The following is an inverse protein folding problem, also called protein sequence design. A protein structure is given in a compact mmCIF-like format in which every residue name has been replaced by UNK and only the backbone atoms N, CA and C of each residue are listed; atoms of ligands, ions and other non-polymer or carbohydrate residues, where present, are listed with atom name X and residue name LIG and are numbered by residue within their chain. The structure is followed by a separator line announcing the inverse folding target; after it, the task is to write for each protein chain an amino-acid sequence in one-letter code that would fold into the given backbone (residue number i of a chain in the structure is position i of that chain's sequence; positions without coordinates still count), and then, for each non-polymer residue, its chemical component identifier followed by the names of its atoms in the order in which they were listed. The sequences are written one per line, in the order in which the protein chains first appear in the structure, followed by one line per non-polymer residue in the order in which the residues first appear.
data_IF_393085780475
#
_entry.id   IF_393085780475
#
_cell.length_a   1.000
_cell.length_b   1.000
_cell.length_c   1.000
_cell.angle_alpha   90.00
_cell.angle_beta   90.00
_cell.angle_gamma   90.00
#
_symmetry.space_group_name_H-M   'P 1'
#
loop_
_entity.id
_entity.type
_entity.pdbx_description
1 polymer ?
#
# COMPACT_ATOMS: atom_id res chain seq x y z
N UNK A 1 -28.35 11.16 3.13
CA UNK A 1 -27.18 12.09 2.58
C UNK A 1 -26.46 11.04 2.27
N UNK A 2 -25.52 10.76 0.47
CA UNK A 2 -24.81 9.70 0.14
C UNK A 2 -23.41 10.48 -0.66
N UNK A 3 -22.65 10.09 0.54
CA UNK A 3 -21.33 11.06 -0.43
C UNK A 3 -20.75 9.73 -1.12
N UNK A 4 -20.05 9.66 -2.49
CA UNK A 4 -19.58 9.38 -3.37
C UNK A 4 -18.04 9.41 -3.46
N UNK A 5 -17.80 10.41 -2.99
CA UNK A 5 -15.86 10.05 -2.55
C UNK A 5 -15.70 11.01 -1.34
N UNK A 6 -14.71 10.53 -0.97
CA UNK A 6 -13.85 10.51 0.53
C UNK A 6 -14.05 12.60 1.04
N UNK A 7 -13.25 13.44 -0.21
CA UNK A 7 -13.71 14.58 -0.41
C UNK A 7 -15.00 15.41 -0.32
N UNK A 8 -15.97 14.62 -0.67
CA UNK A 8 -17.18 15.12 -0.31
C UNK A 8 -17.56 14.87 1.14
N UNK A 9 -17.11 13.75 1.91
CA UNK A 9 -17.39 13.72 2.99
C UNK A 9 -16.52 14.75 4.36
N UNK A 10 -14.61 14.49 3.45
CA UNK A 10 -14.64 15.85 4.45
C UNK A 10 -14.80 16.98 4.80
N UNK A 11 -15.49 17.82 2.75
CA UNK A 11 -15.70 18.90 2.62
C UNK A 11 -17.43 18.93 3.58
N UNK A 12 -18.08 18.16 3.75
CA UNK A 12 -19.18 17.60 4.67
C UNK A 12 -18.96 18.14 6.08
N UNK A 13 -17.70 17.11 6.68
CA UNK A 13 -17.78 17.51 8.31
C UNK A 13 -17.12 19.02 8.44
N UNK A 14 -16.21 19.26 7.70
CA UNK A 14 -15.82 20.98 7.97
C UNK A 14 -17.13 21.70 7.53
N UNK A 15 -17.53 21.80 6.74
CA UNK A 15 -19.08 22.34 6.65
C UNK A 15 -19.77 22.41 7.89
N UNK A 16 -20.09 21.19 8.69
CA UNK A 16 -20.83 21.24 9.94
C UNK A 16 -20.31 21.49 11.11
N UNK A 17 -18.86 21.57 10.73
CA UNK A 17 -17.87 22.03 11.55
C UNK A 17 -18.15 23.65 12.26
N UNK A 18 -17.83 24.39 10.87
CA UNK A 18 -18.31 25.56 10.49
C UNK A 18 -19.29 26.40 11.05
N UNK A 19 -20.55 25.46 11.27
CA UNK A 19 -21.87 25.80 11.55
C UNK A 19 -22.21 25.29 13.30
N UNK A 20 -21.06 24.84 14.03
CA UNK A 20 -21.23 24.69 15.10
C UNK A 20 -21.60 23.33 15.68
N UNK A 21 -21.70 22.65 14.94
CA UNK A 21 -21.78 20.63 14.99
C UNK A 21 -20.54 20.26 15.85
N UNK A 22 -20.90 20.29 17.02
CA UNK A 22 -19.41 19.48 17.93
C UNK A 22 -19.26 18.01 17.51
N UNK A 23 -17.90 17.32 17.76
CA UNK A 23 -17.59 15.95 17.40
C UNK A 23 -18.53 14.55 18.02
N UNK A 24 -19.19 15.32 19.45
CA UNK A 24 -19.86 14.88 19.61
C UNK A 24 -21.87 14.41 19.24
N UNK A 25 -22.00 15.02 18.18
CA UNK A 25 -23.47 15.14 17.64
C UNK A 25 -23.52 13.65 17.36
N UNK A 26 -24.27 12.89 16.82
CA UNK A 26 -25.13 11.82 15.88
C UNK A 26 -24.32 12.02 14.47
N UNK A 27 -24.52 13.22 13.87
CA UNK A 27 -23.90 13.43 12.69
C UNK A 27 -22.50 13.43 12.59
N UNK A 28 -22.03 13.77 13.34
CA UNK A 28 -20.46 13.80 13.12
C UNK A 28 -20.15 12.52 13.10
N UNK A 29 -20.40 11.57 14.33
CA UNK A 29 -20.28 10.43 14.65
C UNK A 29 -20.19 9.67 12.97
N UNK A 30 -21.70 9.48 12.67
CA UNK A 30 -21.92 8.88 11.73
C UNK A 30 -21.00 9.57 10.30
N UNK A 31 -20.73 10.51 9.98
CA UNK A 31 -19.34 10.97 9.24
C UNK A 31 -18.02 10.34 8.77
N UNK A 32 -17.95 10.21 10.26
CA UNK A 32 -16.49 9.74 10.74
C UNK A 32 -16.27 8.07 10.47
N UNK A 33 -17.52 7.54 10.64
CA UNK A 33 -17.42 6.56 10.13
C UNK A 33 -17.66 6.06 8.85
N UNK A 34 -18.38 6.79 8.27
CA UNK A 34 -18.54 6.57 6.89
C UNK A 34 -17.11 6.99 6.25
N UNK A 35 -16.33 7.88 7.01
CA UNK A 35 -15.37 8.41 6.22
C UNK A 35 -14.31 6.96 6.42
N UNK A 36 -14.04 6.47 7.53
CA UNK A 36 -13.14 5.51 8.02
C UNK A 36 -13.60 3.87 7.47
N UNK A 37 -14.89 4.09 6.88
CA UNK A 37 -15.44 2.92 5.86
C UNK A 37 -15.15 3.28 4.52
N UNK A 38 -14.58 4.20 4.21
CA UNK A 38 -14.74 4.55 2.87
C UNK A 38 -12.76 5.03 2.53
N UNK A 39 -12.35 5.10 3.52
CA UNK A 39 -10.70 4.89 3.45
C UNK A 39 -10.44 3.48 3.55
N UNK A 40 -11.54 2.29 3.85
CA UNK A 40 -10.97 0.72 4.16
C UNK A 40 -11.31 0.26 2.76
N UNK A 41 -12.19 0.67 2.35
CA UNK A 41 -12.77 0.20 1.12
C UNK A 41 -11.52 0.67 -0.32
N UNK A 42 -10.66 1.78 -0.34
CA UNK A 42 -9.93 1.77 -0.88
C UNK A 42 -9.07 1.14 -1.63
N UNK A 43 -8.54 1.14 -2.35
CA UNK A 43 -6.96 0.72 -3.02
C UNK A 43 -6.23 0.55 -2.30
N UNK A 44 -4.84 -0.46 -2.25
CA UNK A 44 -4.26 -0.55 -1.41
C UNK A 44 -2.72 1.03 -1.59
N UNK A 45 -2.64 1.14 -3.33
CA UNK A 45 -1.71 2.10 -3.06
C UNK A 45 -2.46 3.35 -3.20
N UNK A 46 -3.83 3.52 -3.52
CA UNK A 46 -4.35 5.16 -2.79
C UNK A 46 -4.44 5.08 -1.69
N UNK A 47 -4.33 4.12 -0.71
CA UNK A 47 -3.76 4.31 0.68
C UNK A 47 -2.89 4.83 1.49
N UNK A 48 -1.81 4.06 0.13
CA UNK A 48 -0.54 4.34 0.61
C UNK A 48 0.06 5.77 0.11
N UNK A 49 -0.53 6.72 -1.12
CA UNK A 49 -0.57 7.62 -0.99
C UNK A 49 -1.30 8.74 -0.47
N UNK A 50 -2.15 8.37 0.33
CA UNK A 50 -2.34 9.47 1.92
C UNK A 50 -1.38 9.26 2.83
N UNK A 51 -0.51 8.73 3.39
CA UNK A 51 0.41 8.84 3.75
C UNK A 51 0.94 10.39 4.25
N UNK A 52 1.38 10.83 5.40
CA UNK A 52 1.92 12.02 5.36
C UNK A 52 3.08 11.50 6.77
N UNK A 53 4.07 12.58 6.58
CA UNK A 53 4.88 12.74 7.42
C UNK A 53 4.78 13.97 9.39
N UNK A 54 5.64 13.49 9.58
CA UNK A 54 4.95 14.43 11.39
C UNK A 54 4.54 16.18 11.00
N UNK A 55 4.62 16.10 9.84
CA UNK A 55 4.87 17.95 9.14
C UNK A 55 3.70 18.01 8.46
N UNK A 56 3.06 16.99 8.47
CA UNK A 56 1.76 17.02 7.41
C UNK A 56 2.07 16.99 5.35
N UNK A 57 3.24 16.70 5.10
CA UNK A 57 3.75 16.47 3.75
C UNK A 57 3.40 15.20 3.66
N UNK A 58 3.05 14.75 2.19
CA UNK A 58 2.65 13.54 1.61
C UNK A 58 3.68 12.56 1.28
N UNK A 59 3.82 11.64 1.79
CA UNK A 59 5.45 11.04 1.71
C UNK A 59 5.76 10.29 0.08
N UNK A 60 4.45 10.82 -0.73
CA UNK A 60 4.59 10.60 -2.37
C UNK A 60 3.99 11.56 -2.82
N UNK A 61 5.65 12.19 -2.69
CA UNK A 61 5.00 13.38 -3.78
C UNK A 61 4.44 13.19 -5.19
N UNK A 62 3.63 14.29 -5.94
CA UNK A 62 3.68 13.96 -7.08
C UNK A 62 4.80 12.84 -8.30
N UNK A 63 5.84 13.19 -8.42
CA UNK A 63 7.06 12.74 -9.28
C UNK A 63 6.86 11.28 -8.71
N UNK A 64 7.22 11.30 -7.54
CA UNK A 64 7.00 9.91 -6.89
C UNK A 64 5.92 8.71 -7.46
N UNK A 65 5.17 9.52 -7.56
CA UNK A 65 3.78 8.86 -7.71
C UNK A 65 3.99 8.78 -9.38
N UNK A 66 4.01 9.46 -9.98
CA UNK A 66 4.57 9.02 -11.36
C UNK A 66 5.68 8.53 -11.76
N UNK A 67 6.58 8.51 -11.21
CA UNK A 67 7.45 7.16 -11.51
C UNK A 67 7.31 5.77 -10.96
N UNK A 68 6.41 5.82 -10.00
CA UNK A 68 6.05 4.18 -9.74
C UNK A 68 4.76 4.37 -10.97
N UNK A 69 3.49 4.88 -11.01
CA UNK A 69 2.72 4.59 -11.91
C UNK A 69 3.46 4.27 -13.09
N UNK A 70 4.13 5.07 -14.08
CA UNK A 70 4.77 4.99 -15.37
C UNK A 70 5.99 3.10 -14.72
N UNK A 71 6.48 2.75 -13.68
CA UNK A 71 7.12 1.68 -13.40
C UNK A 71 6.31 0.78 -13.94
N UNK A 72 5.06 0.66 -13.04
CA UNK A 72 4.06 -0.71 -12.99
C UNK A 72 3.45 -0.44 -14.40
N UNK A 73 3.28 0.74 -15.28
CA UNK A 73 2.81 -0.14 -16.70
C UNK A 73 3.75 -0.52 -17.17
N UNK A 74 4.57 -0.28 -17.36
CA UNK A 74 6.22 -0.76 -18.42
C UNK A 74 6.21 -2.49 -17.69
N UNK A 75 6.08 -2.31 -16.81
CA UNK A 75 5.49 -4.01 -16.04
C UNK A 75 4.79 -4.52 -16.69
N UNK A 76 3.78 -4.10 -16.62
CA UNK A 76 2.37 -4.62 -16.76
C UNK A 76 2.49 -4.74 -18.62
N UNK A 77 2.78 -3.58 -19.00
CA UNK A 77 2.64 -3.78 -20.52
C UNK A 77 4.00 -3.04 -21.25
N UNK A 78 5.17 -4.11 -21.35
CA UNK A 78 6.44 -4.15 -21.99
C UNK A 78 6.70 -3.54 -22.97
N UNK A 79 7.39 -2.55 -23.22
CA UNK A 79 7.24 -2.51 -25.10
C UNK A 79 7.74 -3.36 -25.68
N UNK A 80 7.65 -3.12 -26.77
CA UNK A 80 8.16 -3.97 -28.19
C UNK A 80 9.59 -4.31 -27.87
N UNK A 81 9.82 -5.87 -28.20
CA UNK A 81 11.10 -6.48 -28.01
C UNK A 81 11.65 -6.33 -26.39
N UNK A 82 10.97 -6.27 -25.48
CA UNK A 82 10.99 -6.42 -24.17
C UNK A 82 9.84 -7.10 -23.37
N UNK A 83 10.81 -8.56 -23.25
CA UNK A 83 9.93 -9.32 -22.94
C UNK A 83 9.40 -9.02 -20.78
N UNK A 84 8.30 -9.88 -20.30
CA UNK A 84 7.69 -10.04 -18.96
C UNK A 84 8.80 -10.59 -17.71
N UNK A 85 10.26 -11.07 -18.87
CA UNK A 85 11.06 -11.40 -18.11
C UNK A 85 12.59 -10.81 -18.23
N UNK A 86 12.26 -9.49 -18.65
CA UNK A 86 13.51 -8.72 -18.62
C UNK A 86 13.53 -7.86 -17.29
N UNK A 87 14.89 -7.90 -16.67
CA UNK A 87 14.41 -7.07 -15.22
C UNK A 87 14.25 -5.53 -15.34
N UNK A 88 13.60 -4.97 -14.91
CA UNK A 88 13.42 -3.45 -14.42
C UNK A 88 14.84 -2.93 -13.36
N UNK A 89 15.45 -2.03 -14.00
CA UNK A 89 15.90 -1.00 -13.01
C UNK A 89 15.73 0.07 -12.33
N UNK A 90 15.62 -0.04 -10.91
CA UNK A 90 15.03 1.24 -10.37
C UNK A 90 16.65 2.01 -9.75
N UNK A 91 16.87 2.60 -10.46
CA UNK A 91 18.12 3.83 -10.31
C UNK A 91 17.70 5.01 -9.29
N UNK A 92 18.02 5.33 -7.85
CA UNK A 92 18.05 6.00 -7.14
C UNK A 92 19.58 6.75 -6.41
N UNK A 93 19.94 7.52 -5.89
CA UNK A 93 20.58 8.64 -5.37
C UNK A 93 20.25 7.65 -3.81
N UNK A 94 21.51 7.75 -2.99
CA UNK A 94 20.75 7.17 -1.29
C UNK A 94 20.53 8.20 -0.27
N UNK A 95 19.29 7.74 -0.04
CA UNK A 95 18.37 8.43 0.83
C UNK A 95 17.38 9.39 0.06
N UNK A 96 17.25 8.85 -1.66
CA UNK A 96 16.53 9.43 -2.51
C UNK A 96 14.60 8.74 -2.45
N UNK A 97 14.45 8.01 -1.26
CA UNK A 97 13.43 7.50 -1.13
C UNK A 97 12.85 6.18 -1.87
N UNK A 98 14.01 5.41 -2.25
CA UNK A 98 13.78 4.16 -2.80
C UNK A 98 12.73 2.88 -2.09
N UNK A 99 12.83 3.41 -0.98
CA UNK A 99 12.17 2.24 -0.23
C UNK A 99 10.81 2.82 -0.52
N UNK A 100 9.75 3.82 -0.18
CA UNK A 100 8.98 4.21 -0.59
C UNK A 100 8.48 3.90 -1.81
N UNK A 101 9.51 4.03 -3.12
CA UNK A 101 8.73 3.62 -4.40
C UNK A 101 8.64 2.09 -4.81
N UNK A 102 9.85 1.54 -4.46
CA UNK A 102 9.09 -0.29 -4.77
C UNK A 102 8.10 -0.38 -3.61
N UNK A 103 7.65 0.08 -2.73
CA UNK A 103 6.33 -0.11 -1.38
C UNK A 103 5.36 0.44 -2.20
N UNK A 104 5.46 1.45 -2.80
CA UNK A 104 4.48 2.13 -3.65
C UNK A 104 4.40 1.03 -5.23
N UNK A 105 5.09 0.40 -5.69
CA UNK A 105 5.38 -0.51 -7.07
C UNK A 105 4.61 -1.78 -6.54
N UNK A 106 4.79 -2.16 -5.19
CA UNK A 106 4.14 -3.46 -4.97
C UNK A 106 3.03 -3.50 -4.74
N UNK A 107 2.49 -2.09 -3.92
CA UNK A 107 0.88 -1.73 -3.65
C UNK A 107 0.10 -1.30 -5.20
N UNK A 108 0.69 -0.93 -5.69
CA UNK A 108 -0.04 -0.77 -7.16
C UNK A 108 -0.01 -1.89 -8.56
N UNK A 109 0.54 -2.78 -7.85
CA UNK A 109 0.68 -4.10 -8.80
C UNK A 109 -0.26 -4.96 -8.11
N UNK A 110 -0.31 -4.82 -6.46
CA UNK A 110 -1.63 -5.84 -5.88
C UNK A 110 -2.53 -5.28 -6.37
N UNK A 111 -3.03 -3.56 -6.47
CA UNK A 111 -4.44 -3.07 -7.00
C UNK A 111 -4.51 -4.03 -8.58
N UNK A 112 -3.45 -3.88 -9.48
CA UNK A 112 -3.40 -4.60 -10.97
C UNK A 112 -3.64 -6.01 -10.69
N UNK A 113 -4.05 -6.96 -9.61
CA UNK A 113 -4.01 -7.91 -9.93
C UNK A 113 -3.03 -9.37 -9.25
N UNK A 114 -1.85 -8.96 -9.24
CA UNK A 114 -0.85 -9.56 -8.43
C UNK A 114 -1.37 -9.90 -7.25
N UNK A 115 -0.82 -11.22 -6.86
CA UNK A 115 -0.98 -11.74 -5.61
C UNK A 115 -0.43 -11.81 -4.59
N UNK A 116 1.66 -11.75 -5.63
CA UNK A 116 2.21 -12.50 -4.97
C UNK A 116 3.56 -11.48 -5.11
N UNK A 117 4.12 -10.79 -4.33
CA UNK A 117 5.89 -10.33 -4.74
C UNK A 117 6.94 -10.71 -3.54
N UNK A 118 7.83 -11.06 -4.31
CA UNK A 118 8.96 -11.52 -3.67
C UNK A 118 10.18 -10.74 -3.70
N UNK A 119 10.69 -10.36 -2.56
CA UNK A 119 12.02 -9.19 -1.99
C UNK A 119 12.59 -9.87 -1.76
N UNK A 120 13.95 -10.11 -2.83
CA UNK A 120 15.11 -10.64 -2.73
C UNK A 120 16.21 -9.54 -1.71
N UNK A 121 16.81 -9.93 -0.37
CA UNK A 121 17.33 -9.07 0.07
C UNK A 121 19.01 -9.56 -0.03
N UNK A 122 20.31 -8.81 0.17
CA UNK A 122 21.69 -9.44 -0.14
C UNK A 122 21.85 -10.00 2.09
N UNK A 123 22.78 -11.26 1.30
CA UNK A 123 23.12 -12.17 2.00
C UNK A 123 22.99 -12.16 3.94
N UNK A 124 22.30 -10.88 4.66
CA UNK A 124 22.57 -11.15 6.16
C UNK A 124 21.07 -11.45 6.63
N UNK A 125 20.83 -11.97 7.62
CA UNK A 125 19.76 -12.05 8.42
C UNK A 125 19.21 -11.15 8.58
N UNK A 126 20.07 -10.22 9.44
CA UNK A 126 19.77 -8.73 9.82
C UNK A 126 18.59 -7.74 8.95
N UNK A 127 19.67 -8.21 7.32
CA UNK A 127 18.99 -7.03 6.39
C UNK A 127 17.48 -7.42 6.17
N UNK A 128 17.04 -9.12 5.80
CA UNK A 128 16.06 -9.64 5.82
C UNK A 128 15.04 -8.93 7.02
N UNK A 129 15.39 -9.47 8.02
CA UNK A 129 14.89 -8.50 9.14
C UNK A 129 14.21 -7.30 8.97
N UNK A 130 15.31 -6.94 8.61
CA UNK A 130 15.13 -5.05 8.40
C UNK A 130 13.81 -4.60 7.15
N UNK A 131 14.51 -5.65 6.51
CA UNK A 131 13.30 -5.46 5.41
C UNK A 131 11.52 -6.12 5.52
N UNK A 132 11.87 -6.73 6.38
CA UNK A 132 10.56 -7.38 6.56
C UNK A 132 9.89 -6.83 7.31
N UNK A 133 10.73 -5.65 8.55
CA UNK A 133 9.60 -4.72 9.73
C UNK A 133 9.06 -3.66 8.44
N UNK A 134 10.20 -3.10 7.94
CA UNK A 134 9.95 -2.11 6.90
C UNK A 134 8.31 -2.60 6.25
N UNK A 135 8.23 -3.58 5.72
CA UNK A 135 6.94 -4.25 5.09
C UNK A 135 5.53 -4.41 5.90
N UNK A 136 6.06 -4.82 7.12
CA UNK A 136 4.89 -5.31 8.39
C UNK A 136 4.56 -3.73 8.43
N UNK A 137 5.33 -2.48 8.83
CA UNK A 137 4.98 -1.22 8.61
C UNK A 137 4.45 -0.19 7.97
N UNK A 138 4.69 -0.56 6.18
CA UNK A 138 3.91 0.15 5.71
C UNK A 138 3.04 -0.60 5.13
N UNK A 139 2.92 -1.63 5.53
CA UNK A 139 1.33 -2.44 5.06
C UNK A 139 0.54 -2.24 5.96
N UNK A 140 0.98 -2.11 7.31
CA UNK A 140 0.00 -2.37 8.79
C UNK A 140 -0.95 -1.92 8.46
N UNK A 141 -1.67 -1.28 8.12
CA UNK A 141 -3.28 -0.83 7.74
C UNK A 141 -4.02 -1.92 6.60
N UNK A 142 -3.12 -2.89 6.38
CA UNK A 142 -3.56 -3.52 5.60
C UNK A 142 -3.54 -5.10 5.88
N UNK A 143 -2.91 -5.67 7.23
CA UNK A 143 -2.89 -6.56 8.48
C UNK A 143 -3.96 -7.03 8.58
N UNK A 144 -4.84 -6.63 8.98
CA UNK A 144 -5.96 -7.09 9.56
C UNK A 144 -7.00 -7.74 8.26
N UNK A 145 -7.88 -8.71 8.37
CA UNK A 145 -8.78 -8.54 8.08
C UNK A 145 -9.80 -7.73 7.72
N UNK A 146 -10.14 -6.85 6.76
CA UNK A 146 -10.60 -6.20 6.45
C UNK A 146 -12.65 -6.69 6.93
N UNK A 147 -13.67 -6.22 7.45
CA UNK A 147 -14.76 -6.53 7.28
C UNK A 147 -15.40 -6.26 5.85
N UNK A 148 -14.56 -5.65 5.49
CA UNK A 148 -15.29 -4.95 4.15
C UNK A 148 -15.09 -5.28 2.59
N UNK A 149 -14.20 -6.88 2.97
CA UNK A 149 -13.50 -7.72 1.83
C UNK A 149 -12.46 -7.36 1.38
N UNK A 150 -11.98 -6.34 1.55
CA UNK A 150 -10.28 -6.32 0.71
C UNK A 150 -9.27 -7.43 1.37
N UNK A 151 -8.53 -6.93 0.34
CA UNK A 151 -7.79 -8.27 0.56
C UNK A 151 -6.85 -7.82 1.42
N UNK A 152 -6.51 -9.08 2.84
CA UNK A 152 -5.53 -8.60 3.57
C UNK A 152 -3.69 -8.90 2.98
N UNK A 153 -2.80 -7.98 3.67
CA UNK A 153 -1.60 -8.19 2.71
C UNK A 153 -0.45 -8.55 4.49
N UNK A 154 0.12 -9.75 3.42
CA UNK A 154 0.32 -10.35 4.76
C UNK A 154 1.52 -10.75 4.26
N UNK A 155 3.07 -10.33 5.41
CA UNK A 155 4.46 -10.14 5.12
C UNK A 155 4.88 -11.27 5.86
N UNK A 156 5.96 -12.28 4.85
CA UNK A 156 6.70 -13.56 5.50
C UNK A 156 7.87 -13.56 5.33
N UNK A 157 8.82 -14.12 6.26
CA UNK A 157 9.79 -14.80 5.18
C UNK A 157 9.79 -15.96 5.21
N UNK A 158 10.37 -17.06 3.82
CA UNK A 158 10.37 -17.51 2.90
C UNK A 158 10.64 -18.76 3.85
N UNK A 159 11.52 -18.65 4.99
CA UNK A 159 11.76 -19.85 5.83
C UNK A 159 10.63 -19.85 6.60
N UNK A 160 9.43 -19.61 6.80
CA UNK A 160 8.84 -19.73 8.11
C UNK A 160 7.66 -20.43 6.71
N UNK A 161 7.35 -20.51 5.51
CA UNK A 161 6.94 -20.69 4.91
C UNK A 161 6.89 -22.26 3.67
N UNK A 162 7.88 -23.39 4.90
CA UNK A 162 8.12 -24.45 4.32
C UNK A 162 6.88 -25.59 4.00
N UNK A 163 5.59 -25.21 4.38
CA UNK A 163 4.35 -25.70 4.15
C UNK A 163 3.65 -25.53 2.59
N UNK A 164 4.34 -24.35 1.94
CA UNK A 164 3.30 -23.69 0.72
C UNK A 164 1.71 -22.76 1.36
N UNK A 165 1.50 -22.23 0.60
CA UNK A 165 0.37 -21.85 0.84
C UNK A 165 -1.10 -22.58 1.17
N UNK A 166 -1.45 -21.93 2.50
CA UNK A 166 -3.23 -22.12 2.43
C UNK A 166 -3.53 -22.32 1.32
N UNK A 167 -5.03 -22.72 1.37
CA UNK A 167 -6.06 -21.79 0.66
C UNK A 167 -6.81 -20.15 0.65
N UNK A 168 -6.26 -20.28 1.76
CA UNK A 168 -6.30 -18.98 2.59
C UNK A 168 -5.88 -17.76 2.96
N UNK A 169 -4.65 -18.18 2.37
CA UNK A 169 -3.43 -17.47 2.34
C UNK A 169 -3.41 -17.07 0.49
N UNK A 170 -3.69 -17.88 -0.36
CA UNK A 170 -4.11 -17.36 -1.54
C UNK A 170 -5.15 -16.26 -1.95
N UNK A 171 -5.99 -16.36 -0.95
CA UNK A 171 -6.63 -15.05 -1.15
C UNK A 171 -5.95 -13.97 -1.25
N UNK A 172 -5.18 -13.84 -0.20
CA UNK A 172 -4.57 -12.84 0.22
C UNK A 172 -3.47 -12.27 -0.43
N UNK A 173 -3.03 -11.27 -0.03
CA UNK A 173 -1.61 -10.64 -1.23
C UNK A 173 -0.53 -10.87 0.02
N UNK A 174 0.75 -11.51 -0.93
CA UNK A 174 1.43 -12.01 -0.19
C UNK A 174 2.88 -11.07 -0.67
N UNK A 175 3.50 -11.06 0.40
CA UNK A 175 4.88 -10.13 0.29
C UNK A 175 6.03 -11.56 1.12
N UNK A 176 6.44 -12.40 0.28
CA UNK A 176 7.82 -12.91 0.64
C UNK A 176 9.50 -12.23 0.26
N UNK A 177 9.67 -12.45 2.14
CA UNK A 177 11.02 -11.62 1.99
C UNK A 177 11.80 -12.73 1.96
N UNK A 178 12.77 -13.01 0.86
CA UNK A 178 14.13 -14.15 0.57
C UNK A 178 15.27 -13.43 0.81
N UNK A 179 15.81 -14.13 1.58
CA UNK A 179 17.33 -14.08 1.92
C UNK A 179 18.59 -14.36 0.37
N UNK A 180 19.09 -13.57 -0.20
CA UNK A 180 19.49 -14.38 -1.16
C UNK A 180 21.44 -14.85 -0.30
N UNK A 181 21.19 -16.56 -1.08
CA UNK A 181 22.71 -16.69 -0.21
C UNK A 181 24.06 -16.03 -1.29
#
# INVERSE_FOLDING_TARGET
MIFKTQKECEDAINAMLAIGITPDSDWYVQLEAFKTATISTMPIYSRLKMKVDKFGRLWYSPDLQQCIEETVDKLMNPPKGVSHRDPGLLLGKIQSGKTRAFVGIIGLMFDKGIDIAIVLTKGTKALAQQTKTRMEDEFSAFASRSTLGLPQVEVSDILNRRKGFTHRELNNKNIIICKKE
#
